data_IF_529188138953
#
_entry.id   IF_529188138953
#
_cell.length_a   1.000
_cell.length_b   1.000
_cell.length_c   1.000
_cell.angle_alpha   90.00
_cell.angle_beta   90.00
_cell.angle_gamma   90.00
#
_symmetry.space_group_name_H-M   'P 1'
#
loop_
_entity.id
_entity.type
_entity.pdbx_description
1 polymer ?
#
# COMPACT_ATOMS: atom_id res chain seq x y z
N UNK A 1 -14.16 7.70 -29.51
CA UNK A 1 -14.62 8.61 -28.58
C UNK A 1 -14.81 8.03 -26.94
N UNK A 2 -13.64 8.79 -26.28
CA UNK A 2 -13.76 8.22 -24.90
C UNK A 2 -15.00 8.78 -23.99
N UNK A 3 -15.34 8.25 -23.43
CA UNK A 3 -16.47 8.25 -22.49
C UNK A 3 -15.53 8.55 -21.20
N UNK A 4 -15.74 10.14 -20.57
CA UNK A 4 -15.58 10.66 -19.80
C UNK A 4 -15.80 9.29 -18.45
N UNK A 5 -13.87 8.93 -17.87
CA UNK A 5 -13.92 7.82 -16.94
C UNK A 5 -14.76 8.35 -15.68
N UNK A 6 -15.87 7.77 -15.36
CA UNK A 6 -16.45 8.31 -14.13
C UNK A 6 -15.93 8.13 -13.16
N UNK A 7 -15.92 9.13 -11.96
CA UNK A 7 -15.24 9.94 -10.65
C UNK A 7 -16.09 8.71 -9.63
N UNK A 8 -15.73 7.77 -9.34
CA UNK A 8 -16.76 6.66 -7.95
C UNK A 8 -16.29 6.98 -6.76
N UNK A 9 -14.87 7.12 -6.65
CA UNK A 9 -14.36 8.04 -5.40
C UNK A 9 -13.58 9.28 -5.39
N UNK A 10 -13.45 10.09 -4.44
CA UNK A 10 -12.44 10.97 -4.34
C UNK A 10 -12.00 10.64 -3.00
N UNK A 11 -11.31 10.38 -2.58
CA UNK A 11 -11.19 10.38 -0.63
C UNK A 11 -9.90 11.06 -0.35
N UNK A 12 -9.70 11.93 0.28
CA UNK A 12 -8.26 12.37 0.96
C UNK A 12 -7.94 11.53 2.46
N UNK A 13 -7.17 10.98 2.22
CA UNK A 13 -6.62 10.00 3.59
C UNK A 13 -5.64 10.83 4.64
N UNK A 14 -6.48 11.22 5.39
CA UNK A 14 -5.83 12.08 6.43
C UNK A 14 -4.02 11.46 7.01
N UNK A 15 -3.36 12.27 7.93
CA UNK A 15 -1.64 11.53 7.92
C UNK A 15 -2.37 10.48 8.83
N UNK A 16 -1.70 9.29 8.80
CA UNK A 16 -1.74 8.36 10.13
C UNK A 16 -3.23 7.52 10.24
N UNK A 17 -3.75 7.83 9.22
CA UNK A 17 -5.31 7.23 9.36
C UNK A 17 -5.53 6.08 8.19
N UNK A 18 -6.46 4.96 8.73
CA UNK A 18 -6.64 3.91 7.90
C UNK A 18 -7.77 4.50 6.64
N UNK A 19 -7.82 3.72 5.73
CA UNK A 19 -9.12 3.63 4.41
C UNK A 19 -9.42 2.67 4.21
N UNK A 20 -10.29 2.43 3.83
CA UNK A 20 -10.85 0.85 3.05
C UNK A 20 -12.14 1.34 1.73
N UNK A 21 -11.85 0.64 0.83
CA UNK A 21 -12.75 1.10 -0.36
C UNK A 21 -12.83 -0.57 -1.03
N UNK A 22 -13.94 -0.61 -1.64
CA UNK A 22 -14.25 -1.77 -2.42
C UNK A 22 -13.95 -1.00 -4.07
N UNK A 23 -13.07 -1.99 -4.75
CA UNK A 23 -12.91 -1.72 -6.31
C UNK A 23 -13.39 -2.46 -7.51
N UNK A 24 -14.24 -2.65 -7.83
CA UNK A 24 -14.89 -3.69 -8.48
C UNK A 24 -13.52 -3.92 -10.27
N UNK A 25 -13.66 -4.98 -10.56
CA UNK A 25 -13.05 -5.56 -11.86
C UNK A 25 -13.57 -4.39 -13.30
N UNK A 26 -12.31 -4.37 -13.46
CA UNK A 26 -11.94 -3.12 -14.90
C UNK A 26 -11.93 -1.52 -14.10
N UNK A 27 -12.33 -1.08 -12.72
CA UNK A 27 -12.15 0.16 -12.41
C UNK A 27 -11.03 0.19 -12.40
N UNK A 28 -10.22 1.68 -12.44
CA UNK A 28 -9.11 1.42 -11.44
C UNK A 28 -8.94 2.72 -10.47
N UNK A 29 -7.94 2.17 -9.59
CA UNK A 29 -7.51 3.52 -8.34
C UNK A 29 -6.34 3.80 -8.59
N UNK A 30 -5.92 5.29 -7.90
CA UNK A 30 -5.01 5.41 -7.62
C UNK A 30 -4.67 6.28 -6.42
N UNK A 31 -3.58 5.89 -6.34
CA UNK A 31 -2.80 6.60 -5.14
C UNK A 31 -1.86 7.53 -5.36
N UNK A 32 -2.91 8.70 -4.62
CA UNK A 32 -1.77 10.17 -4.75
C UNK A 32 -0.78 10.92 -3.42
N UNK A 33 0.45 10.96 -3.61
CA UNK A 33 0.66 11.55 -2.76
C UNK A 33 0.59 13.17 -2.90
N UNK A 34 0.01 13.83 -1.84
CA UNK A 34 -0.48 15.02 -2.01
C UNK A 34 0.80 16.24 -1.61
N UNK A 35 1.96 15.81 -0.90
CA UNK A 35 2.74 16.71 -0.32
C UNK A 35 4.00 16.05 -0.75
N UNK A 36 4.25 14.94 -0.90
CA UNK A 36 5.79 14.68 -1.45
C UNK A 36 5.90 13.28 -0.14
N UNK A 37 6.88 12.59 -0.55
CA UNK A 37 7.39 11.39 0.68
C UNK A 37 6.64 10.87 1.05
N UNK A 38 5.19 10.49 1.26
CA UNK A 38 4.37 10.03 2.23
C UNK A 38 4.02 8.32 1.45
N UNK A 39 4.50 7.40 2.46
CA UNK A 39 4.72 6.40 2.37
C UNK A 39 2.88 5.98 2.82
N UNK A 40 2.53 4.87 1.32
CA UNK A 40 1.21 4.21 1.66
C UNK A 40 0.93 2.81 1.70
N UNK A 41 0.90 2.28 2.81
CA UNK A 41 1.23 1.05 2.95
C UNK A 41 -0.41 0.35 2.86
N UNK A 42 -0.49 -0.42 1.84
CA UNK A 42 -2.06 -1.27 0.99
C UNK A 42 -1.92 -2.67 0.97
N UNK A 43 -3.48 -2.79 1.67
CA UNK A 43 -3.36 -4.49 1.35
C UNK A 43 -4.78 -4.50 0.26
N UNK A 44 -4.64 -5.88 -0.31
CA UNK A 44 -5.51 -5.94 -1.21
C UNK A 44 -6.14 -7.45 -0.80
N UNK A 45 -7.48 -7.31 -1.26
CA UNK A 45 -8.41 -8.52 -0.89
C UNK A 45 -9.06 -8.94 -1.59
N UNK A 46 -9.55 -10.45 -2.22
CA UNK A 46 -10.73 -10.67 -3.06
C UNK A 46 -11.99 -10.33 -2.21
N UNK A 47 -13.24 -9.37 -2.91
CA UNK A 47 -14.33 -8.61 -2.09
C UNK A 47 -15.46 -9.90 -1.73
N UNK A 48 -15.20 -11.29 -2.84
CA UNK A 48 -16.07 -12.46 -2.43
C UNK A 48 -15.48 -13.51 -1.86
N UNK A 49 -14.42 -13.32 -1.56
CA UNK A 49 -13.40 -14.36 -0.43
C UNK A 49 -12.13 -13.66 0.14
N UNK A 50 -12.37 -12.52 1.18
CA UNK A 50 -10.85 -12.35 1.57
C UNK A 50 -9.89 -13.24 2.46
N UNK A 51 -10.39 -14.50 2.16
CA UNK A 51 -9.35 -15.69 2.30
C UNK A 51 -8.13 -15.57 0.82
N UNK A 52 -8.42 -15.23 -0.28
CA UNK A 52 -7.97 -14.48 -1.32
C UNK A 52 -8.00 -12.91 -1.16
N UNK A 53 -6.30 -12.97 -1.28
CA UNK A 53 -5.35 -12.22 -0.84
C UNK A 53 -4.28 -11.74 -1.77
N UNK A 54 -3.39 -10.45 -1.93
CA UNK A 54 -2.28 -9.91 -2.33
C UNK A 54 -1.41 -11.45 -1.83
N UNK A 55 -0.66 -11.62 -2.38
CA UNK A 55 0.64 -12.58 -2.57
C UNK A 55 1.99 -12.13 -2.63
N UNK A 56 2.63 -11.86 -1.99
CA UNK A 56 4.25 -10.53 -2.34
C UNK A 56 5.48 -12.23 -2.77
N UNK A 57 5.40 -13.65 -2.37
CA UNK A 57 6.18 -14.11 -2.93
C UNK A 57 5.88 -14.73 -3.98
N UNK A 58 4.67 -14.74 -4.58
CA UNK A 58 4.24 -15.21 -5.86
C UNK A 58 4.04 -13.87 -7.21
N UNK A 59 3.99 -12.58 -6.57
CA UNK A 59 4.13 -11.56 -7.12
C UNK A 59 5.57 -11.28 -7.87
N UNK A 60 6.40 -11.19 -6.73
CA UNK A 60 8.15 -11.11 -6.75
C UNK A 60 8.23 -12.68 -7.89
N UNK A 61 8.27 -13.52 -7.50
CA UNK A 61 9.08 -14.66 -8.75
C UNK A 61 8.15 -14.47 -9.71
N UNK A 62 7.45 -14.72 -10.04
CA UNK A 62 6.24 -14.03 -11.45
C UNK A 62 7.19 -12.72 -12.70
N UNK A 63 7.43 -11.64 -11.58
CA UNK A 63 7.96 -10.87 -12.61
C UNK A 63 9.56 -10.96 -12.14
N UNK A 64 10.39 -11.64 -11.57
CA UNK A 64 11.26 -11.46 -11.27
C UNK A 64 12.45 -10.51 -10.84
N UNK A 65 11.43 -9.41 -9.90
CA UNK A 65 12.13 -8.50 -9.47
C UNK A 65 11.48 -8.26 -8.67
N UNK A 66 12.45 -7.62 -7.35
CA UNK A 66 11.75 -7.00 -5.87
C UNK A 66 10.93 -6.35 -5.94
N UNK A 67 10.96 -5.54 -6.80
CA UNK A 67 10.62 -3.99 -7.29
C UNK A 67 8.76 -3.99 -7.86
N UNK A 68 7.66 -3.42 -7.53
CA UNK A 68 6.91 -2.98 -8.49
C UNK A 68 6.81 -1.78 -9.13
N UNK A 69 6.35 -1.53 -10.39
CA UNK A 69 6.46 -0.82 -11.02
C UNK A 69 5.26 -0.70 -11.97
N UNK A 70 4.80 0.08 -13.07
CA UNK A 70 4.18 0.08 -14.38
C UNK A 70 4.56 -1.32 -15.33
N UNK A 71 3.38 -1.92 -14.95
CA UNK A 71 3.24 -3.63 -15.54
C UNK A 71 3.58 -4.20 -14.87
N UNK A 72 3.35 -4.37 -13.78
CA UNK A 72 3.19 -5.38 -12.26
C UNK A 72 2.53 -5.72 -12.18
N UNK A 73 1.62 -7.15 -11.73
CA UNK A 73 0.49 -7.53 -11.96
C UNK A 73 0.88 -8.63 -10.63
N UNK A 74 -0.18 -7.78 -9.52
CA UNK A 74 -0.44 -7.89 -8.07
C UNK A 74 -1.52 -9.55 -8.16
N UNK A 75 -0.94 -10.49 -7.96
CA UNK A 75 -1.44 -11.60 -7.77
C UNK A 75 -1.62 -12.08 -6.19
N UNK A 76 -2.56 -12.95 -5.94
CA UNK A 76 -3.47 -13.69 -4.83
C UNK A 76 -2.92 -14.65 -4.61
N UNK A 77 -2.45 -15.08 -3.43
CA UNK A 77 -2.43 -16.22 -2.64
C UNK A 77 -3.12 -17.76 -3.23
N UNK A 78 -4.02 -17.38 -4.21
CA UNK A 78 -4.68 -18.82 -5.38
C UNK A 78 -3.91 -18.30 -6.37
N UNK A 79 -3.04 -17.72 -6.66
CA UNK A 79 -2.24 -17.44 -8.01
C UNK A 79 -3.35 -16.69 -9.05
N UNK A 80 -4.72 -15.66 -8.98
CA UNK A 80 -4.94 -15.51 -9.78
C UNK A 80 -4.65 -13.66 -9.51
N UNK A 81 -4.31 -13.02 -11.30
CA UNK A 81 -4.40 -11.60 -11.03
C UNK A 81 -5.05 -10.85 -10.12
N UNK A 82 -5.17 -10.26 -9.14
CA UNK A 82 -6.24 -8.89 -8.57
C UNK A 82 -5.61 -7.83 -9.25
N UNK A 83 -4.56 -7.09 -9.47
CA UNK A 83 -4.72 -5.52 -9.79
C UNK A 83 -3.30 -5.56 -10.46
N UNK A 84 -3.30 -5.04 -11.77
CA UNK A 84 -2.34 -4.77 -12.31
C UNK A 84 -2.06 -3.21 -12.39
N UNK A 85 -0.61 -2.78 -11.99
CA UNK A 85 -0.48 -0.93 -12.27
C UNK A 85 -0.05 -1.17 -13.54
N UNK A 86 -1.14 0.14 -13.85
CA UNK A 86 -1.11 0.56 -15.32
C UNK A 86 -0.49 1.53 -15.92
N UNK A 87 -0.06 2.38 -14.83
CA UNK A 87 0.72 3.82 -14.29
C UNK A 87 1.15 4.22 -12.94
N UNK A 88 2.35 4.66 -13.06
CA UNK A 88 3.63 4.61 -12.25
C UNK A 88 4.12 6.02 -12.80
N UNK A 89 4.05 7.29 -11.70
CA UNK A 89 4.82 8.45 -11.88
C UNK A 89 6.64 8.28 -11.16
N UNK A 90 6.83 7.13 -9.86
CA UNK A 90 7.92 7.16 -9.53
C UNK A 90 8.90 6.20 -10.13
N UNK A 91 8.09 5.16 -10.10
CA UNK A 91 8.39 4.26 -11.16
C UNK A 91 9.24 2.92 -10.16
N UNK A 92 8.96 2.83 -8.83
CA UNK A 92 9.41 1.78 -8.12
C UNK A 92 8.51 1.98 -6.57
N UNK A 93 8.30 0.67 -6.20
CA UNK A 93 7.55 0.39 -5.33
C UNK A 93 8.21 -0.89 -4.31
N UNK A 94 7.95 -0.75 -2.85
CA UNK A 94 8.36 -1.84 -2.01
C UNK A 94 6.97 -2.76 -1.52
N UNK A 95 7.76 -3.70 -1.29
CA UNK A 95 6.58 -5.00 -1.29
C UNK A 95 7.70 -5.92 0.38
N UNK A 96 8.86 -5.51 0.54
CA UNK A 96 9.79 -5.92 1.56
C UNK A 96 9.80 -5.85 2.86
N UNK A 97 9.71 -3.83 3.00
CA UNK A 97 9.81 -3.62 4.20
C UNK A 97 8.91 -3.29 5.75
N UNK A 98 7.92 -4.00 4.78
CA UNK A 98 6.09 -4.25 5.46
C UNK A 98 5.95 -3.01 6.54
N UNK A 99 5.01 -3.32 6.92
CA UNK A 99 4.26 -2.05 7.83
C UNK A 99 4.71 -1.77 9.29
N UNK A 100 4.88 -0.53 9.94
CA UNK A 100 5.46 -0.27 10.73
C UNK A 100 4.25 -0.89 12.09
N UNK A 101 4.68 -1.35 13.14
CA UNK A 101 4.07 -1.74 14.41
C UNK A 101 4.58 -1.41 15.73
N UNK A 102 3.94 -1.91 16.56
CA UNK A 102 4.67 -1.77 18.06
C UNK A 102 5.79 -2.53 18.55
N UNK A 103 5.54 -3.94 18.21
CA UNK A 103 6.70 -4.39 18.30
C UNK A 103 7.86 -4.36 17.45
N UNK A 104 7.91 -4.23 15.97
CA UNK A 104 8.81 -3.92 15.15
C UNK A 104 9.39 -2.21 15.62
N UNK A 105 8.78 -1.68 15.84
CA UNK A 105 9.54 -0.35 16.38
C UNK A 105 9.94 -0.01 17.73
N UNK A 106 9.47 -0.85 18.63
CA UNK A 106 10.23 -1.26 19.82
C UNK A 106 11.76 -1.91 19.95
N UNK A 107 11.88 -2.81 19.05
CA UNK A 107 13.37 -3.70 18.78
C UNK A 107 13.92 -2.91 17.64
N UNK A 108 13.20 -2.05 16.41
CA UNK A 108 14.34 -1.47 15.62
C UNK A 108 14.66 0.34 16.07
N UNK A 109 14.01 0.76 17.20
CA UNK A 109 14.37 1.73 17.67
C UNK A 109 15.01 2.63 19.09
N UNK A 110 13.65 1.63 20.37
CA UNK A 110 13.61 2.14 21.20
C UNK A 110 12.49 1.58 21.68
N UNK A 111 12.64 0.80 22.83
CA UNK A 111 11.51 0.72 23.92
C UNK A 111 10.08 1.28 24.43
N UNK A 112 10.43 2.64 24.30
CA UNK A 112 9.57 3.73 24.19
C UNK A 112 8.86 4.06 23.66
N UNK A 113 8.94 3.94 21.97
CA UNK A 113 8.13 3.66 21.02
C UNK A 113 7.05 2.62 20.77
N UNK A 114 7.29 2.23 21.96
CA UNK A 114 5.60 1.23 22.07
C UNK A 114 4.39 1.97 21.67
N UNK A 115 4.35 2.85 22.10
CA UNK A 115 3.09 3.70 22.37
C UNK A 115 2.70 4.48 20.82
N UNK A 116 3.89 4.67 20.07
CA UNK A 116 3.36 5.38 18.79
C UNK A 116 2.74 4.49 17.95
N UNK A 117 1.93 5.34 17.31
CA UNK A 117 0.84 5.04 16.19
C UNK A 117 1.62 4.72 15.16
N UNK A 118 0.85 3.28 14.92
CA UNK A 118 1.68 1.95 13.43
C UNK A 118 0.75 1.68 12.94
N UNK A 119 1.17 1.52 11.30
CA UNK A 119 0.41 1.10 10.04
C UNK A 119 -0.53 -0.04 10.58
N UNK A 120 -0.11 -1.32 11.46
CA UNK A 120 -0.75 -2.06 12.10
C UNK A 120 -1.76 -1.70 12.60
N UNK A 121 -1.93 -0.55 13.49
CA UNK A 121 -2.89 -0.53 14.81
C UNK A 121 -4.25 0.06 13.58
N UNK A 122 -3.77 1.10 12.28
CA UNK A 122 -4.57 1.37 11.55
C UNK A 122 -5.00 0.44 10.91
N UNK A 123 -4.82 -0.74 10.21
CA UNK A 123 -5.33 -2.00 9.47
C UNK A 123 -6.09 -2.75 11.03
N UNK A 124 -6.17 -2.62 12.29
CA UNK A 124 -6.77 -3.51 12.82
C UNK A 124 -7.87 -2.28 13.17
N UNK A 125 -7.75 -1.17 13.36
CA UNK A 125 -8.63 0.15 13.14
C UNK A 125 -9.91 -0.37 12.26
N UNK A 126 -9.51 0.02 10.88
CA UNK A 126 -10.34 -0.40 9.95
C UNK A 126 -10.80 -2.25 9.67
N UNK A 127 -10.25 -2.86 10.18
CA UNK A 127 -10.75 -4.39 10.28
C UNK A 127 -12.16 -4.15 10.92
N UNK A 128 -11.87 -4.13 12.09
CA UNK A 128 -12.74 -3.63 13.51
C UNK A 128 -13.92 -2.82 13.32
N UNK A 129 -13.78 -2.00 12.48
CA UNK A 129 -14.50 -0.66 11.77
C UNK A 129 -15.81 -1.38 10.78
N UNK A 130 -15.05 -2.18 10.04
CA UNK A 130 -15.74 -2.71 8.35
C UNK A 130 -15.97 -3.65 9.16
N UNK A 131 -16.15 -4.73 9.41
CA UNK A 131 -16.08 -5.90 10.35
C UNK A 131 -15.89 -7.50 9.19
N UNK A 132 -15.55 -7.19 8.00
CA UNK A 132 -15.22 -8.59 7.13
C UNK A 132 -13.99 -9.25 6.97
N UNK A 133 -12.93 -8.16 7.77
CA UNK A 133 -11.84 -8.41 7.93
C UNK A 133 -10.85 -9.20 9.38
N UNK A 134 -10.13 -9.77 9.93
CA UNK A 134 -9.90 -9.80 11.10
C UNK A 134 -8.40 -9.41 11.19
N UNK A 135 -7.70 -9.61 12.51
CA UNK A 135 -6.36 -9.56 12.81
C UNK A 135 -5.81 -10.36 12.08
N UNK A 136 -6.38 -11.64 11.98
CA UNK A 136 -5.78 -12.76 10.79
C UNK A 136 -5.03 -12.40 10.16
N UNK A 137 -6.27 -11.98 9.11
CA UNK A 137 -6.26 -11.46 7.54
C UNK A 137 -4.63 -10.63 7.27
N UNK A 138 -4.45 -9.77 8.04
CA UNK A 138 -3.27 -8.81 8.10
C UNK A 138 -2.13 -9.89 7.54
N UNK A 139 -1.89 -9.56 6.00
CA UNK A 139 -0.07 -9.68 6.00
C UNK A 139 0.98 -9.21 5.53
N UNK A 140 1.68 -9.27 4.47
CA UNK A 140 2.23 -8.81 4.28
C UNK A 140 1.42 -7.58 3.16
N UNK A 141 2.43 -6.32 3.41
CA UNK A 141 1.69 -5.07 2.48
C UNK A 141 2.33 -4.65 1.46
N UNK A 142 2.08 -3.54 0.46
CA UNK A 142 2.77 -2.97 -0.23
C UNK A 142 2.94 -1.43 -0.04
N UNK A 143 4.05 -1.52 -0.05
CA UNK A 143 4.48 0.34 0.71
C UNK A 143 4.89 0.91 -1.05
N UNK A 144 3.86 1.98 -1.24
CA UNK A 144 3.69 2.69 -2.00
C UNK A 144 4.54 3.97 -1.85
N UNK A 145 5.16 4.32 -2.49
CA UNK A 145 6.19 5.49 -2.84
C UNK A 145 7.10 5.91 -1.34
N UNK A 146 7.36 4.28 -0.76
CA UNK A 146 8.36 3.46 0.29
C UNK A 146 9.53 3.67 -0.14
N UNK A 147 10.98 3.92 -0.42
CA UNK A 147 12.37 3.72 -0.66
C UNK A 147 12.93 2.82 0.45
N UNK A 148 13.34 2.02 -0.31
CA UNK A 148 14.06 0.38 0.22
C UNK A 148 14.59 -0.30 -0.71
N UNK A 149 16.04 0.20 -1.05
CA UNK A 149 17.10 -0.08 -1.88
C UNK A 149 17.52 -1.21 -1.00
N UNK A 150 17.43 -2.62 -2.10
CA UNK A 150 17.89 -3.89 -1.58
C UNK A 150 19.39 -3.90 -2.25
N UNK A 151 20.63 -3.76 -1.44
CA UNK A 151 21.70 -4.23 -2.22
C UNK A 151 22.03 -5.88 -2.37
N UNK A 152 23.02 -5.88 -3.59
CA UNK A 152 23.87 -7.00 -4.04
C UNK A 152 23.95 -8.53 -2.90
N UNK A 153 25.00 -7.52 -1.96
CA UNK A 153 24.63 -8.72 -0.73
C UNK A 153 23.07 -8.87 0.20
N UNK A 154 22.21 -8.61 -0.49
CA UNK A 154 21.25 -8.78 0.77
C UNK A 154 20.33 -7.65 1.35
N UNK A 155 21.43 -6.43 1.88
CA UNK A 155 20.81 -5.75 2.52
C UNK A 155 19.73 -5.14 2.21
N UNK A 156 18.93 -4.35 3.35
CA UNK A 156 18.15 -3.17 3.31
C UNK A 156 17.83 -1.97 4.35
N UNK A 157 17.65 -1.03 3.64
CA UNK A 157 17.34 0.47 4.15
C UNK A 157 16.67 1.13 4.30
N UNK A 158 15.70 1.96 5.22
CA UNK A 158 14.72 2.62 5.05
C UNK A 158 15.43 3.95 4.66
N UNK A 159 15.15 4.49 3.56
CA UNK A 159 15.88 5.82 2.69
C UNK A 159 14.53 6.61 2.56
N UNK A 160 15.29 8.02 2.37
CA UNK A 160 13.57 9.19 1.66
C UNK A 160 13.08 8.17 0.78
N UNK A 161 11.54 8.86 0.98
CA UNK A 161 10.28 8.74 0.05
C UNK A 161 11.14 9.07 -1.68
N UNK A 162 10.48 8.30 -2.54
CA UNK A 162 11.03 8.50 -3.66
C UNK A 162 9.42 9.39 -4.62
N UNK A 163 8.34 10.08 -3.63
CA UNK A 163 7.17 10.75 -4.49
C UNK A 163 7.98 12.15 -4.21
N UNK A 164 7.76 12.56 -5.07
CA UNK A 164 7.52 14.58 -5.23
C UNK A 164 6.25 14.70 -4.81
N UNK A 165 5.07 15.75 -4.43
CA UNK A 165 3.95 16.53 -4.53
C UNK A 165 3.39 15.57 -6.31
N UNK A 166 2.06 15.39 -6.12
CA UNK A 166 1.24 15.34 -7.01
C UNK A 166 2.09 13.77 -8.05
N UNK A 167 2.73 12.88 -7.12
CA UNK A 167 3.20 11.64 -7.46
C UNK A 167 1.92 10.75 -7.61
N UNK A 168 1.68 9.89 -7.94
CA UNK A 168 0.61 8.62 -7.96
C UNK A 168 1.46 7.33 -8.74
N UNK A 169 0.37 6.35 -8.45
CA UNK A 169 0.61 5.17 -8.68
C UNK A 169 -1.05 4.57 -9.34
N UNK A 170 -1.32 4.19 -10.36
CA UNK A 170 -2.30 3.76 -10.44
C UNK A 170 -2.68 2.42 -11.21
N UNK A 171 -3.43 1.84 -10.60
CA UNK A 171 -3.95 0.44 -10.93
C UNK A 171 -5.08 -0.05 -11.13
N UNK A 172 -5.51 -0.99 -12.20
CA UNK A 172 -6.60 -1.66 -12.68
C UNK A 172 -7.03 -2.85 -12.08
N UNK A 173 -8.26 -2.99 -11.63
CA UNK A 173 -8.61 -4.63 -10.61
C UNK A 173 -8.79 -4.80 -11.92
N UNK A 174 -7.95 -6.32 -11.64
CA UNK A 174 -9.01 -7.13 -12.66
C UNK A 174 -9.56 -8.45 -12.01
N UNK A 175 -10.28 -7.99 -10.56
CA UNK A 175 -11.30 -8.68 -10.16
C UNK A 175 -11.51 -7.75 -9.37
N UNK A 176 -13.11 -8.37 -8.30
CA UNK A 176 -13.47 -7.07 -7.37
C UNK A 176 -13.05 -7.24 -6.33
N UNK A 177 -12.06 -6.11 -5.38
CA UNK A 177 -10.97 -6.27 -4.16
C UNK A 177 -11.33 -5.32 -3.47
N UNK A 178 -11.09 -5.81 -2.51
CA UNK A 178 -11.31 -4.73 -0.53
C UNK A 178 -9.59 -4.29 -1.00
N UNK A 179 -9.75 -2.72 -1.11
CA UNK A 179 -8.20 -2.15 -0.64
C UNK A 179 -8.21 -1.61 0.37
N UNK A 180 -7.39 -2.01 1.35
CA UNK A 180 -7.10 -1.60 2.72
C UNK A 180 -6.08 -0.62 2.75
N UNK A 181 -5.80 0.39 3.07
CA UNK A 181 -4.92 1.30 3.32
C UNK A 181 -4.62 1.70 4.99
N UNK A 182 -3.49 2.06 5.03
CA UNK A 182 -2.89 3.12 6.42
C UNK A 182 -1.60 3.95 5.72
N UNK A 183 -2.62 5.40 5.67
CA UNK A 183 -1.68 6.59 5.35
C UNK A 183 -0.32 6.39 6.50
N UNK A 184 0.79 5.90 6.17
CA UNK A 184 1.81 5.53 6.81
C UNK A 184 2.19 6.91 8.05
N UNK A 185 2.03 6.59 9.94
CA UNK A 185 2.64 7.62 10.32
C UNK A 185 3.82 7.83 10.88
N UNK A 186 4.50 6.86 10.32
CA UNK A 186 5.82 6.58 10.78
C UNK A 186 6.92 7.53 10.97
N UNK A 187 7.86 8.14 12.21
CA UNK A 187 8.25 9.13 12.39
C UNK A 187 9.78 8.69 12.76
N UNK A 188 10.40 7.31 12.95
CA UNK A 188 11.52 6.82 13.41
C UNK A 188 12.16 6.29 12.43
N UNK A 189 11.94 7.00 11.07
CA UNK A 189 12.85 6.56 10.11
C UNK A 189 12.44 7.52 8.69
N UNK A 190 13.81 7.37 7.66
CA UNK A 190 12.91 8.43 6.79
C UNK A 190 12.37 8.36 5.57
N UNK A 191 11.10 7.54 5.83
CA UNK A 191 10.55 7.09 4.96
C UNK A 191 9.09 7.88 4.40
N UNK A 192 8.66 8.74 4.99
CA UNK A 192 8.00 9.97 4.86
C UNK A 192 8.37 11.07 5.28
N UNK A 193 9.61 11.24 5.04
CA UNK A 193 10.65 12.66 5.26
C UNK A 193 10.29 13.04 6.74
N UNK A 194 10.11 12.18 7.70
CA UNK A 194 9.51 12.30 8.67
C UNK A 194 8.34 13.05 9.47
N UNK A 195 7.49 13.37 8.23
CA UNK A 195 6.99 14.56 8.08
C UNK A 195 5.18 13.82 7.57
N UNK A 196 4.99 13.03 8.19
CA UNK A 196 3.40 12.45 7.54
C UNK A 196 2.47 13.04 6.79
N UNK A 197 2.13 13.32 5.88
CA UNK A 197 0.94 13.96 5.01
C UNK A 197 -0.03 12.96 4.56
N UNK A 198 -1.35 13.53 3.84
CA UNK A 198 -2.00 13.30 3.56
C UNK A 198 -1.74 12.46 2.06
N UNK A 199 -2.53 11.16 1.78
CA UNK A 199 -2.57 10.87 0.35
C UNK A 199 -3.86 10.90 0.01
N UNK A 200 -4.51 10.83 -1.29
CA UNK A 200 -5.70 10.51 -1.88
C UNK A 200 -6.12 9.44 -2.57
N UNK A 201 -7.10 9.04 -2.41
CA UNK A 201 -7.55 7.56 -3.51
C UNK A 201 -8.97 8.27 -4.17
N UNK A 202 -8.53 7.86 -5.41
CA UNK A 202 -8.96 8.16 -6.45
C UNK A 202 -9.96 6.73 -7.08
N UNK A 203 -11.00 6.64 -7.33
CA UNK A 203 -11.45 5.09 -8.01
C UNK A 203 -12.42 5.34 -9.32
N UNK A 204 -12.15 5.05 -10.62
CA UNK A 204 -12.84 5.61 -11.99
C UNK A 204 -13.31 4.26 -12.61
N UNK A 205 -14.19 4.31 -13.05
CA UNK A 205 -14.77 3.72 -14.22
C UNK A 205 -13.76 3.13 -15.55
#
# INVERSE_FOLDING_TARGET
MNSPTHLCCDATIPAGEPFLAEVKAGQTVRILDLQGNQAVDTLFFSLSNPRERYDVQRTLRRQNSVYLTTGSVLFSNLGQPMLTIVDDTCGRHDTLGGACAQESNTVRYALEKRYMHSCRDNYLRACMHDGRLSKADIGPNINFFMNVPVTAEGGLTFEDGISAPGKYVELRAEMDVIVLISNCPQLNNPCNGYNPTPAQLLIRD
#
